data_IF_428906885867
#
_entry.id   IF_428906885867
#
_cell.length_a   1.000
_cell.length_b   1.000
_cell.length_c   1.000
_cell.angle_alpha   90.00
_cell.angle_beta   90.00
_cell.angle_gamma   90.00
#
_symmetry.space_group_name_H-M   'P 1'
#
loop_
_entity.id
_entity.type
_entity.pdbx_description
1 polymer ?
#
# COMPACT_ATOMS: atom_id res chain seq x y z
N UNK A 1 8.48 -13.18 -16.86
CA UNK A 1 7.36 -12.28 -16.37
C UNK A 1 7.89 -11.44 -15.33
N UNK A 2 7.72 -10.08 -15.61
CA UNK A 2 8.43 -9.15 -15.14
C UNK A 2 7.85 -9.01 -13.37
N UNK A 3 7.59 -8.98 -12.08
CA UNK A 3 6.98 -9.16 -11.06
C UNK A 3 6.56 -7.74 -11.28
N UNK A 4 4.55 -7.93 -10.81
CA UNK A 4 3.78 -6.75 -11.10
C UNK A 4 4.52 -5.88 -9.63
N UNK A 5 5.02 -4.60 -9.73
CA UNK A 5 5.30 -3.90 -8.30
C UNK A 5 5.05 -2.93 -8.04
N UNK A 6 3.65 -2.55 -8.62
CA UNK A 6 3.32 -1.46 -8.02
C UNK A 6 3.77 -0.44 -7.88
N UNK A 7 5.45 -0.23 -8.12
CA UNK A 7 5.61 1.29 -8.17
C UNK A 7 5.32 2.26 -9.53
N UNK A 8 4.48 1.90 -9.95
CA UNK A 8 4.56 3.23 -11.09
C UNK A 8 2.70 3.74 -11.29
N UNK A 9 2.16 3.13 -9.88
CA UNK A 9 0.79 3.62 -9.69
C UNK A 9 0.44 4.78 -8.92
N UNK A 10 -0.30 5.66 -9.25
CA UNK A 10 -0.79 6.85 -9.14
C UNK A 10 -0.69 7.03 -7.59
N UNK A 11 -0.79 8.19 -6.32
CA UNK A 11 -1.31 8.17 -5.35
C UNK A 11 -2.63 7.44 -5.15
N UNK A 12 -3.67 8.14 -5.93
CA UNK A 12 -4.75 7.61 -6.22
C UNK A 12 -5.19 6.38 -6.20
N UNK A 13 -4.64 5.81 -7.04
CA UNK A 13 -4.67 3.86 -7.35
C UNK A 13 -3.77 2.91 -6.04
N UNK A 14 -2.92 3.53 -5.66
CA UNK A 14 -2.26 3.27 -4.25
C UNK A 14 -3.27 3.02 -3.31
N UNK A 15 -3.67 4.13 -2.85
CA UNK A 15 -4.94 4.56 -1.99
C UNK A 15 -6.22 3.35 -2.11
N UNK A 16 -6.50 3.00 -3.53
CA UNK A 16 -7.92 2.52 -3.57
C UNK A 16 -7.26 1.16 -3.11
N UNK A 17 -5.87 0.38 -4.03
CA UNK A 17 -5.72 -0.85 -3.11
C UNK A 17 -5.06 -1.09 -1.22
N UNK A 18 -4.75 -0.18 -0.77
CA UNK A 18 -4.73 0.02 0.57
C UNK A 18 -6.01 -0.20 1.06
N UNK A 19 -7.21 0.47 0.73
CA UNK A 19 -8.66 0.63 1.17
C UNK A 19 -8.62 -0.55 1.11
N UNK A 20 -8.98 -1.51 0.10
CA UNK A 20 -9.45 -2.85 -0.45
C UNK A 20 -8.54 -3.72 0.35
N UNK A 21 -7.42 -3.63 0.49
CA UNK A 21 -6.82 -4.64 1.47
C UNK A 21 -7.13 -4.84 3.15
N UNK A 22 -7.36 -3.11 3.67
CA UNK A 22 -7.50 -2.85 5.03
C UNK A 22 -8.96 -3.55 5.24
N UNK A 23 -9.85 -3.62 4.58
CA UNK A 23 -11.35 -3.71 4.18
C UNK A 23 -11.33 -5.67 4.31
N UNK A 24 -10.51 -6.01 4.09
CA UNK A 24 -10.10 -7.38 3.65
C UNK A 24 -11.88 -8.39 2.13
N UNK A 25 -11.54 -9.05 1.94
CA UNK A 25 -12.23 -9.95 0.90
C UNK A 25 -12.66 -9.04 -0.38
N UNK A 26 -13.96 -9.48 -0.39
CA UNK A 26 -14.57 -8.30 -1.62
C UNK A 26 -14.99 -6.66 -1.07
N UNK A 27 -14.91 -6.12 -1.91
CA UNK A 27 -15.59 -4.56 -1.06
C UNK A 27 -15.99 -4.11 -2.76
N UNK A 28 -17.10 -3.45 -2.39
CA UNK A 28 -17.94 -2.73 -3.31
C UNK A 28 -17.34 -1.62 -3.95
N UNK A 29 -17.74 -1.31 -5.11
CA UNK A 29 -16.86 -0.10 -5.88
C UNK A 29 -17.91 1.33 -5.31
N UNK A 30 -19.04 0.79 -5.13
CA UNK A 30 -19.82 2.16 -4.46
C UNK A 30 -18.97 2.98 -3.20
N UNK A 31 -18.92 1.55 -2.20
CA UNK A 31 -18.22 1.76 -1.26
C UNK A 31 -16.84 2.42 -1.36
N UNK A 32 -15.79 1.99 -2.61
CA UNK A 32 -14.75 2.78 -2.77
C UNK A 32 -15.15 4.28 -3.27
N UNK A 33 -15.61 4.83 -4.39
CA UNK A 33 -16.05 6.00 -4.27
C UNK A 33 -16.49 6.94 -3.01
N UNK A 34 -17.55 5.99 -2.31
CA UNK A 34 -17.87 7.21 -1.61
C UNK A 34 -16.64 7.34 -0.25
N UNK A 35 -16.00 6.35 -0.09
CA UNK A 35 -14.63 6.55 0.83
C UNK A 35 -13.89 7.38 0.10
N UNK A 36 -13.54 7.68 -0.86
CA UNK A 36 -12.57 8.64 -1.65
C UNK A 36 -13.49 9.95 -2.34
N UNK A 37 -14.70 10.01 -2.46
CA UNK A 37 -15.73 11.08 -2.64
C UNK A 37 -15.18 11.48 -4.10
N UNK A 38 -14.96 10.47 -5.05
CA UNK A 38 -15.19 10.40 -6.45
C UNK A 38 -15.97 9.89 -6.94
N UNK A 39 -16.29 10.68 -8.36
CA UNK A 39 -17.76 10.08 -9.30
C UNK A 39 -17.40 8.39 -9.43
N UNK A 40 -18.38 7.95 -9.33
CA UNK A 40 -18.92 6.35 -9.85
C UNK A 40 -18.17 5.80 -10.91
N UNK A 41 -18.42 6.98 -11.92
CA UNK A 41 -18.03 6.67 -13.47
C UNK A 41 -16.62 6.68 -13.40
N UNK A 42 -16.02 7.60 -12.77
CA UNK A 42 -14.87 7.31 -12.17
C UNK A 42 -13.68 6.00 -11.93
N UNK A 43 -14.40 5.89 -10.72
CA UNK A 43 -14.32 4.80 -10.06
C UNK A 43 -14.06 3.90 -10.96
N UNK A 44 -15.92 3.19 -11.78
CA UNK A 44 -15.65 2.54 -12.89
C UNK A 44 -14.48 2.20 -13.24
N UNK A 45 -13.58 3.43 -14.08
CA UNK A 45 -12.98 3.37 -15.31
C UNK A 45 -11.15 2.85 -14.63
N UNK A 46 -10.84 3.10 -13.22
CA UNK A 46 -9.78 3.33 -13.03
C UNK A 46 -9.99 1.92 -12.27
N UNK A 47 -11.09 1.20 -12.14
CA UNK A 47 -10.92 -0.08 -11.75
C UNK A 47 -10.58 -1.04 -12.13
N UNK A 48 -11.30 -1.07 -13.46
CA UNK A 48 -11.18 -1.30 -15.07
C UNK A 48 -9.77 -1.56 -15.20
N UNK A 49 -9.10 -0.41 -15.33
CA UNK A 49 -7.56 0.19 -15.20
C UNK A 49 -7.01 -1.16 -14.42
N UNK A 50 -6.69 -1.26 -13.19
CA UNK A 50 -6.22 -2.15 -12.07
C UNK A 50 -6.61 -3.56 -11.96
N UNK A 51 -7.62 -3.93 -12.70
CA UNK A 51 -8.11 -5.23 -12.77
C UNK A 51 -7.25 -5.80 -14.32
N UNK A 52 -7.57 -4.88 -15.44
CA UNK A 52 -6.82 -4.91 -16.38
C UNK A 52 -4.87 -5.46 -16.32
N UNK A 53 -4.68 -4.27 -15.32
CA UNK A 53 -2.90 -4.07 -14.76
C UNK A 53 -2.97 -5.46 -14.06
N UNK A 54 -4.22 -6.87 -13.50
CA UNK A 54 -4.05 -7.71 -12.94
C UNK A 54 -3.70 -7.66 -11.11
N UNK A 55 -3.94 -6.26 -11.02
CA UNK A 55 -4.09 -5.81 -9.11
C UNK A 55 -5.39 -6.69 -8.84
N UNK A 56 -6.58 -6.27 -9.43
CA UNK A 56 -7.88 -6.64 -9.36
C UNK A 56 -8.20 -7.85 -9.75
N UNK A 57 -9.37 -8.99 -8.84
CA UNK A 57 -10.48 -9.34 -9.71
C UNK A 57 -11.76 -9.16 -9.54
N UNK A 58 -12.69 -9.22 -10.40
CA UNK A 58 -14.19 -8.92 -9.88
C UNK A 58 -14.89 -9.96 -9.80
N UNK A 59 -15.08 -9.82 -8.79
CA UNK A 59 -16.39 -10.75 -8.13
C UNK A 59 -17.88 -10.38 -8.54
N UNK A 60 -18.59 -11.50 -9.21
CA UNK A 60 -19.78 -10.97 -10.02
C UNK A 60 -20.93 -10.67 -8.91
N UNK A 61 -21.76 -9.89 -8.63
CA UNK A 61 -22.48 -9.03 -8.19
C UNK A 61 -22.68 -8.70 -6.72
N UNK A 62 -20.74 -8.59 -6.36
CA UNK A 62 -20.12 -8.48 -5.21
C UNK A 62 -19.23 -7.13 -5.21
N UNK A 63 -18.46 -7.15 -6.00
CA UNK A 63 -17.30 -6.34 -6.30
C UNK A 63 -16.41 -6.40 -6.85
N UNK A 64 -15.26 -5.97 -6.27
CA UNK A 64 -13.94 -6.61 -6.67
C UNK A 64 -13.30 -6.95 -5.43
N UNK A 65 -12.09 -7.84 -5.47
CA UNK A 65 -11.07 -7.90 -4.45
C UNK A 65 -9.87 -8.12 -5.02
N UNK A 66 -8.82 -7.97 -4.26
CA UNK A 66 -7.15 -7.76 -4.55
C UNK A 66 -6.90 -9.39 -5.14
N UNK A 67 -6.32 -9.44 -6.26
CA UNK A 67 -5.49 -10.72 -6.82
C UNK A 67 -4.62 -10.62 -5.83
N UNK A 68 -3.50 -12.14 -5.78
CA UNK A 68 -2.14 -12.57 -5.01
C UNK A 68 -1.34 -11.40 -5.09
N UNK A 69 -0.69 -10.95 -6.88
CA UNK A 69 -0.28 -9.56 -7.00
C UNK A 69 -0.56 -8.68 -6.19
N UNK A 70 -2.16 -7.91 -6.17
CA UNK A 70 -2.47 -6.94 -5.66
C UNK A 70 -2.25 -6.90 -4.08
N UNK A 71 -2.69 -8.02 -3.65
CA UNK A 71 -2.56 -8.13 -2.28
C UNK A 71 -0.87 -8.31 -2.04
N UNK A 72 0.13 -8.39 -2.52
CA UNK A 72 1.38 -8.46 -2.13
C UNK A 72 1.83 -6.65 -2.42
N UNK A 73 1.83 -6.30 -3.13
CA UNK A 73 1.60 -5.00 -3.66
C UNK A 73 0.44 -3.88 -2.40
N UNK A 74 -0.20 -4.11 -2.11
CA UNK A 74 -1.15 -3.75 -0.85
C UNK A 74 -0.29 -3.79 0.29
N UNK A 75 -0.14 -5.08 0.70
CA UNK A 75 0.91 -5.77 1.73
C UNK A 75 2.62 -4.20 1.95
N UNK A 76 3.38 -4.11 0.96
CA UNK A 76 3.71 -3.25 0.64
C UNK A 76 3.68 -2.16 0.77
N UNK A 77 3.22 -1.42 0.38
CA UNK A 77 2.25 0.22 0.38
C UNK A 77 1.72 0.00 1.69
N UNK A 78 1.46 -0.84 2.77
CA UNK A 78 0.92 -0.52 4.01
C UNK A 78 2.42 -0.24 4.83
N UNK A 79 2.97 -1.28 4.48
CA UNK A 79 4.22 -1.27 5.41
C UNK A 79 5.30 -0.04 4.19
N UNK A 80 5.23 0.57 4.03
CA UNK A 80 5.90 1.54 3.44
C UNK A 80 5.96 3.00 4.21
N UNK A 81 4.58 3.14 3.98
CA UNK A 81 3.58 4.36 4.73
C UNK A 81 4.01 4.05 6.46
N UNK A 82 3.84 2.68 6.71
CA UNK A 82 4.50 2.50 8.40
C UNK A 82 5.65 2.69 8.48
N UNK A 83 6.64 2.52 7.85
CA UNK A 83 8.18 2.90 7.98
C UNK A 83 8.63 4.69 7.92
N UNK A 84 8.13 4.36 7.04
CA UNK A 84 8.34 6.11 6.48
C UNK A 84 7.31 7.33 7.79
N UNK A 85 6.10 7.26 7.85
CA UNK A 85 5.76 7.88 8.85
C UNK A 85 6.66 7.58 10.45
N UNK A 86 6.90 5.86 11.21
CA UNK A 86 7.77 6.06 11.96
C UNK A 86 9.01 6.79 12.12
N UNK A 87 9.87 6.95 10.42
CA UNK A 87 10.99 7.58 10.78
C UNK A 87 10.97 8.85 10.86
N UNK A 88 9.95 9.44 10.52
CA UNK A 88 9.14 10.88 10.58
C UNK A 88 9.22 11.61 11.61
N UNK A 89 8.49 10.50 12.67
CA UNK A 89 8.03 10.66 14.33
C UNK A 89 9.75 10.81 14.75
N UNK A 90 10.28 9.98 14.58
CA UNK A 90 11.30 10.03 15.25
C UNK A 90 12.41 11.09 14.78
N UNK A 91 12.30 11.83 14.23
CA UNK A 91 12.55 12.82 13.37
C UNK A 91 12.08 14.14 14.09
N UNK A 92 11.02 13.81 14.71
CA UNK A 92 10.51 14.92 15.23
C UNK A 92 8.62 15.90 15.36
N UNK A 93 8.31 14.86 13.95
CA UNK A 93 7.24 15.25 13.38
C UNK A 93 6.14 14.81 14.38
N UNK A 94 4.78 15.07 14.60
CA UNK A 94 3.71 14.21 15.57
C UNK A 94 3.30 13.15 14.40
N UNK A 95 2.46 12.08 15.32
CA UNK A 95 2.08 11.28 13.85
C UNK A 95 1.02 11.92 12.96
N UNK A 96 0.27 12.65 13.49
CA UNK A 96 -0.55 13.17 11.71
C UNK A 96 0.22 13.86 11.14
N UNK A 97 1.29 15.22 11.45
CA UNK A 97 2.06 15.67 10.95
C UNK A 97 2.67 14.54 9.67
N UNK A 98 3.12 13.36 10.82
CA UNK A 98 3.68 12.15 9.75
C UNK A 98 3.11 11.64 8.98
N UNK A 99 1.68 10.60 9.02
CA UNK A 99 1.04 10.34 8.46
C UNK A 99 0.72 11.35 7.16
N UNK A 100 0.41 12.46 7.12
CA UNK A 100 0.47 13.54 6.38
C UNK A 100 1.02 13.23 5.06
N UNK A 101 2.97 14.03 5.78
CA UNK A 101 3.17 14.03 4.90
C UNK A 101 3.96 12.92 4.09
N UNK A 102 3.51 11.71 4.63
CA UNK A 102 4.22 10.56 4.04
C UNK A 102 3.30 10.40 2.77
N UNK A 103 1.87 10.68 3.07
CA UNK A 103 0.89 10.45 1.94
C UNK A 103 1.27 11.38 0.59
N UNK A 104 2.07 12.15 1.03
CA UNK A 104 2.17 12.84 -0.47
C UNK A 104 3.64 12.56 -1.03
N UNK A 105 4.31 11.59 -0.68
CA UNK A 105 5.88 11.39 -1.40
C UNK A 105 5.83 9.65 -1.30
N UNK A 106 5.17 8.78 -0.87
CA UNK A 106 5.52 7.54 -0.39
C UNK A 106 5.28 6.66 -1.59
N UNK A 107 4.74 7.25 -2.74
CA UNK A 107 4.35 6.34 -4.10
C UNK A 107 5.87 6.31 -4.47
N UNK A 108 6.30 7.42 -4.16
CA UNK A 108 7.95 7.79 -4.82
C UNK A 108 8.87 6.72 -4.61
N UNK A 109 8.72 6.02 -2.94
CA UNK A 109 9.92 5.78 -2.46
C UNK A 109 9.69 3.66 -3.14
N UNK A 110 11.31 3.30 -3.49
CA UNK A 110 11.31 2.20 -3.77
C UNK A 110 11.13 1.06 -2.92
N UNK A 111 10.54 0.01 -2.67
CA UNK A 111 11.34 -1.39 -2.10
C UNK A 111 12.56 -1.40 -1.28
N UNK A 112 13.46 -1.17 -2.12
CA UNK A 112 14.69 -1.13 -1.59
C UNK A 112 14.85 -0.18 -0.89
N UNK A 113 15.00 1.21 -0.82
CA UNK A 113 14.81 1.73 0.30
C UNK A 113 13.93 1.77 1.53
N UNK A 114 12.62 1.48 1.40
CA UNK A 114 12.63 0.84 2.14
C UNK A 114 12.94 -0.21 3.21
N UNK A 115 13.17 -1.52 2.58
CA UNK A 115 13.64 -2.59 3.02
C UNK A 115 15.19 -2.19 4.27
N UNK A 116 15.98 -1.20 2.91
CA UNK A 116 17.19 -0.91 3.41
C UNK A 116 16.66 0.34 5.23
N UNK A 117 15.50 0.97 5.03
CA UNK A 117 15.43 1.97 6.07
C UNK A 117 14.89 1.10 7.24
N UNK A 118 14.09 -0.49 6.72
CA UNK A 118 13.28 -1.16 7.84
C UNK A 118 14.46 -1.72 8.87
N UNK A 119 15.74 -2.33 8.21
CA UNK A 119 16.78 -3.03 8.94
C UNK A 119 17.38 -2.14 9.55
N UNK A 120 18.17 -0.76 9.28
CA UNK A 120 18.52 0.52 9.84
C UNK A 120 17.54 0.56 11.27
N UNK A 121 16.14 0.30 10.74
CA UNK A 121 15.34 1.04 12.21
C UNK A 121 15.41 -0.50 13.03
N UNK A 122 16.10 -1.30 12.52
CA UNK A 122 15.83 -2.88 13.82
C UNK A 122 14.44 -3.58 13.39
N UNK A 123 13.88 -3.77 12.39
CA UNK A 123 12.80 -4.71 11.75
C UNK A 123 12.00 -3.80 12.86
N UNK A 124 11.05 -2.55 13.33
CA UNK A 124 10.24 -2.22 14.02
C UNK A 124 8.62 -2.86 13.70
N UNK A 125 8.26 -3.63 14.40
CA UNK A 125 6.72 -4.64 14.78
C UNK A 125 5.84 -3.56 14.61
N UNK A 126 5.69 -2.44 15.07
CA UNK A 126 4.46 -1.27 15.27
C UNK A 126 5.28 0.02 14.67
N UNK A 127 4.22 0.48 13.81
CA UNK A 127 4.54 2.01 13.42
C UNK A 127 3.17 3.09 14.37
N UNK A 128 3.00 4.19 13.76
CA UNK A 128 2.28 5.27 14.48
C UNK A 128 0.42 4.30 13.87
N UNK A 129 0.63 3.44 12.74
CA UNK A 129 -0.37 3.84 11.71
C UNK A 129 -1.04 2.02 12.26
N UNK A 130 -0.67 1.25 13.31
CA UNK A 130 -0.32 -0.30 12.94
C UNK A 130 0.79 -1.00 12.82
N UNK A 131 0.45 -2.15 13.04
CA UNK A 131 1.56 -3.36 13.10
C UNK A 131 1.90 -3.63 11.68
N UNK A 132 3.78 -3.94 11.76
CA UNK A 132 4.44 -3.50 10.51
C UNK A 132 4.61 -5.12 10.16
N UNK A 133 4.25 -5.59 9.12
CA UNK A 133 4.84 -6.97 8.64
C UNK A 133 5.92 -6.95 7.86
N UNK A 134 6.57 -7.56 8.02
CA UNK A 134 8.18 -8.39 7.27
C UNK A 134 8.09 -9.34 6.10
N UNK A 135 8.28 -9.35 4.68
CA UNK A 135 7.97 -10.27 4.28
C UNK A 135 9.54 -11.06 3.68
N UNK A 136 9.91 -11.99 3.30
CA UNK A 136 11.36 -12.85 2.85
C UNK A 136 12.16 -11.91 2.11
N UNK A 137 11.64 -11.08 1.45
CA UNK A 137 12.92 -10.06 0.95
C UNK A 137 13.50 -9.35 1.71
N UNK A 138 12.40 -8.40 2.24
CA UNK A 138 12.98 -7.74 4.14
C UNK A 138 14.03 -8.54 4.74
N UNK A 139 13.49 -9.66 4.97
CA UNK A 139 14.51 -10.44 5.83
C UNK A 139 15.58 -11.12 5.30
N UNK A 140 16.09 -11.33 4.39
CA UNK A 140 16.88 -11.73 3.75
C UNK A 140 17.99 -11.51 3.64
N UNK A 141 17.51 -9.85 3.78
CA UNK A 141 19.48 -8.85 3.96
C UNK A 141 20.11 -8.91 5.44
N UNK A 142 19.79 -9.46 6.00
CA UNK A 142 19.91 -10.19 7.73
C UNK A 142 20.75 -11.13 7.71
N UNK A 143 21.03 -12.07 6.31
CA UNK A 143 21.87 -13.19 6.56
C UNK A 143 23.75 -12.50 6.09
N UNK A 144 23.58 -11.39 5.65
CA UNK A 144 25.08 -10.90 5.21
C UNK A 144 25.79 -10.23 5.66
N UNK A 145 25.54 -10.11 7.31
CA UNK A 145 26.27 -8.85 8.37
C UNK A 145 26.88 -9.88 9.43
#
# INVERSE_FOLDING_TARGET
MEPIDGLFLSPKKVGYLKYIFERGGTVKTSDIASRFHVDPSTITKTIGELSGAGFLSHVPYHGVCLSDAGKRCAEFFVKRHRILSLALVRFGLSDEQACREVSRFESLVSRDAIDTMCRAMGHPSHGICGEITHDAGCMAGQADS
#
